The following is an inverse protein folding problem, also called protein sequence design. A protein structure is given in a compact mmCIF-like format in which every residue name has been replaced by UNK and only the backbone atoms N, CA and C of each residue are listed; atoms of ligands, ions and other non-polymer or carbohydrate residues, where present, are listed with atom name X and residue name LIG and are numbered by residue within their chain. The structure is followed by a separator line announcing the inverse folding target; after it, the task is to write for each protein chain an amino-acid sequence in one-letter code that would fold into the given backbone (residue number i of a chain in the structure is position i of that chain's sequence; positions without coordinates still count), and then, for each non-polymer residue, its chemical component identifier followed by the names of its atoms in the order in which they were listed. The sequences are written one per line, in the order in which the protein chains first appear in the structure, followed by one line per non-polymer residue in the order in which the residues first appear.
data_IF_763556131939
#
_entry.id   IF_763556131939
#
_cell.length_a   1.000
_cell.length_b   1.000
_cell.length_c   1.000
_cell.angle_alpha   90.00
_cell.angle_beta   90.00
_cell.angle_gamma   90.00
#
_symmetry.space_group_name_H-M   'P 1'
#
loop_
_entity.id
_entity.type
_entity.pdbx_description
1 polymer ?
#
# COMPACT_ATOMS: atom_id res chain seq x y z
N UNK A 1 -11.33 -14.86 -1.97
CA UNK A 1 -11.50 -14.85 -0.79
C UNK A 1 -10.36 -13.69 -0.13
N UNK A 2 -10.86 -12.82 0.26
CA UNK A 2 -9.54 -11.57 0.31
C UNK A 2 -9.14 -12.41 2.22
N UNK A 3 -7.87 -12.62 1.86
CA UNK A 3 -6.50 -13.11 2.89
C UNK A 3 -6.69 -11.72 3.68
N UNK A 4 -7.15 -11.72 4.85
CA UNK A 4 -7.53 -10.72 5.87
C UNK A 4 -6.05 -10.86 6.32
N UNK A 5 -5.74 -9.58 6.87
CA UNK A 5 -4.01 -8.81 6.66
C UNK A 5 -4.16 -10.00 8.63
N UNK A 6 -5.53 -9.93 9.19
CA UNK A 6 -4.98 -10.30 10.65
C UNK A 6 -4.98 -11.92 10.55
N UNK A 7 -5.36 -12.77 9.32
CA UNK A 7 -4.85 -13.95 9.54
C UNK A 7 -3.57 -14.56 9.14
N UNK A 8 -2.98 -13.56 8.92
CA UNK A 8 -0.99 -14.45 8.47
C UNK A 8 -0.58 -14.62 9.84
N UNK A 9 0.37 -15.55 9.86
CA UNK A 9 0.84 -15.98 11.36
C UNK A 9 2.22 -15.46 10.60
N UNK A 10 2.83 -13.67 11.02
CA UNK A 10 3.71 -13.32 10.74
C UNK A 10 4.88 -13.75 11.26
N UNK A 11 5.04 -14.24 12.87
CA UNK A 11 6.15 -15.34 13.76
C UNK A 11 6.60 -16.25 12.93
N UNK A 12 5.70 -16.53 12.28
CA UNK A 12 5.84 -18.44 11.31
C UNK A 12 6.21 -17.94 10.41
N UNK A 13 6.05 -16.73 9.49
CA UNK A 13 6.56 -16.34 7.96
C UNK A 13 8.07 -15.64 8.46
N UNK A 14 8.07 -15.01 9.41
CA UNK A 14 9.86 -14.59 9.66
C UNK A 14 10.73 -15.74 10.39
N UNK A 15 10.13 -16.51 10.69
CA UNK A 15 11.18 -17.29 11.63
C UNK A 15 11.45 -18.47 10.33
N UNK A 16 10.61 -19.05 9.35
CA UNK A 16 10.50 -19.57 8.00
C UNK A 16 11.63 -18.71 7.32
N UNK A 17 11.64 -17.64 6.89
CA UNK A 17 12.73 -16.80 5.80
C UNK A 17 13.82 -16.52 7.21
N UNK A 18 14.09 -17.05 8.02
CA UNK A 18 15.52 -16.75 8.80
C UNK A 18 16.29 -18.84 9.18
N UNK A 19 15.44 -19.58 8.62
CA UNK A 19 15.74 -20.72 8.52
C UNK A 19 16.75 -21.61 8.68
N UNK A 20 17.73 -20.47 7.55
CA UNK A 20 19.03 -20.96 7.00
C UNK A 20 20.46 -20.12 7.59
N UNK A 21 19.63 -19.20 8.31
CA UNK A 21 20.54 -17.90 9.67
C UNK A 21 20.25 -16.60 8.69
N UNK A 22 20.50 -15.60 9.25
CA UNK A 22 20.50 -14.31 8.74
C UNK A 22 20.38 -13.85 10.52
N UNK A 23 20.55 -12.37 10.69
CA UNK A 23 20.46 -11.12 11.70
C UNK A 23 19.16 -10.61 11.66
N UNK A 24 18.26 -10.48 10.96
CA UNK A 24 17.37 -9.94 10.62
C UNK A 24 16.33 -10.40 9.22
N UNK A 25 14.86 -10.82 9.65
CA UNK A 25 14.23 -10.39 8.91
C UNK A 25 12.68 -9.46 9.57
N UNK A 26 12.51 -8.89 8.31
CA UNK A 26 11.61 -8.13 8.47
C UNK A 26 10.25 -8.15 6.89
N UNK A 27 8.74 -8.39 7.20
CA UNK A 27 7.59 -8.30 5.70
C UNK A 27 7.17 -7.10 6.06
N UNK A 28 7.04 -6.75 4.90
CA UNK A 28 6.34 -5.28 4.46
C UNK A 28 4.97 -5.56 3.86
N UNK A 29 3.83 -5.56 4.46
CA UNK A 29 2.92 -5.55 3.08
C UNK A 29 1.85 -4.09 3.33
N UNK A 30 1.31 -4.32 1.76
CA UNK A 30 0.87 -3.13 1.35
C UNK A 30 -0.73 -2.84 0.59
N UNK A 31 -1.90 -2.96 1.43
CA UNK A 31 -3.34 -2.59 0.11
C UNK A 31 -3.35 -1.30 -0.72
N UNK A 32 -3.42 -1.10 -1.06
CA UNK A 32 -3.60 0.36 -2.07
C UNK A 32 -4.83 0.06 -2.82
N UNK A 33 -5.86 1.42 -2.41
CA UNK A 33 -7.43 1.13 -3.39
C UNK A 33 -7.30 2.56 -3.54
N UNK A 34 -8.16 2.86 -4.71
CA UNK A 34 -8.08 4.60 -5.09
C UNK A 34 -8.67 4.30 -6.13
N UNK A 35 -8.90 5.89 -6.93
CA UNK A 35 -10.05 6.39 -7.89
C UNK A 35 -9.12 7.26 -8.62
N UNK A 36 -9.07 7.72 -10.10
CA UNK A 36 -8.54 8.33 -10.53
C UNK A 36 -9.49 8.84 -11.77
N UNK A 37 -10.04 9.91 -11.88
CA UNK A 37 -10.69 10.85 -12.54
C UNK A 37 -10.14 11.96 -13.47
N UNK A 38 -10.15 12.17 -14.89
CA UNK A 38 -9.34 13.26 -15.77
C UNK A 38 -10.76 13.49 -16.16
N UNK A 39 -10.51 15.00 -16.54
CA UNK A 39 -11.60 16.28 -17.93
C UNK A 39 -10.53 16.55 -18.45
N UNK A 40 -10.50 16.54 -19.61
CA UNK A 40 -10.19 17.42 -20.45
C UNK A 40 -11.09 17.53 -21.87
N UNK A 41 -10.78 18.73 -22.91
CA UNK A 41 -12.09 19.08 -23.52
C UNK A 41 -13.47 18.87 -23.24
N UNK A 42 -13.75 19.47 -22.22
CA UNK A 42 -15.77 19.56 -21.48
C UNK A 42 -15.87 18.03 -21.13
N UNK A 43 -15.34 17.18 -21.59
CA UNK A 43 -15.73 15.87 -21.10
C UNK A 43 -15.05 14.66 -19.83
N UNK A 44 -15.49 13.96 -19.46
CA UNK A 44 -14.80 12.58 -18.88
C UNK A 44 -13.80 11.75 -19.52
N UNK A 45 -12.99 11.99 -19.83
CA UNK A 45 -11.68 11.80 -20.22
C UNK A 45 -10.69 9.96 -19.63
N UNK A 46 -11.30 9.63 -18.90
CA UNK A 46 -10.52 9.00 -17.94
C UNK A 46 -11.65 8.65 -16.55
N UNK A 47 -11.89 7.33 -16.26
CA UNK A 47 -12.01 7.24 -15.20
C UNK A 47 -11.36 5.54 -14.89
N UNK A 48 -10.77 5.37 -13.53
CA UNK A 48 -9.97 4.05 -13.21
C UNK A 48 -10.29 4.00 -11.40
N UNK A 49 -10.88 3.21 -11.62
CA UNK A 49 -10.37 1.89 -9.99
C UNK A 49 -9.54 0.78 -9.91
N UNK A 50 -8.82 0.74 -9.16
CA UNK A 50 -7.40 0.39 -8.79
C UNK A 50 -7.59 -0.46 -7.53
N UNK A 51 -7.02 -1.42 -7.65
CA UNK A 51 -6.78 -2.11 -6.33
C UNK A 51 -5.36 -3.13 -6.50
N UNK A 52 -4.59 -2.57 -5.43
CA UNK A 52 -3.35 -3.44 -5.17
C UNK A 52 -2.69 -3.92 -3.83
N UNK A 53 -2.59 -5.61 -4.09
CA UNK A 53 -1.92 -5.77 -2.74
C UNK A 53 -0.48 -6.68 -3.07
N UNK A 54 0.35 -6.16 -2.17
CA UNK A 54 1.53 -6.72 -2.21
C UNK A 54 2.45 -7.22 -0.72
N UNK A 55 2.70 -8.07 -1.21
CA UNK A 55 4.07 -8.40 0.04
C UNK A 55 5.31 -8.76 -0.18
N UNK A 56 6.26 -7.89 0.90
CA UNK A 56 7.88 -7.92 0.05
C UNK A 56 8.36 -8.69 1.72
N UNK A 57 9.15 -9.61 1.36
CA UNK A 57 9.88 -10.01 2.57
C UNK A 57 11.31 -9.66 2.07
N UNK A 58 12.24 -9.41 3.40
CA UNK A 58 13.71 -9.32 3.41
C UNK A 58 14.33 -9.98 4.34
N UNK A 59 15.23 -10.73 4.36
CA UNK A 59 16.20 -11.64 5.13
C UNK A 59 17.56 -10.42 5.53
N UNK A 60 18.28 -10.29 6.21
CA UNK A 60 19.41 -9.39 6.60
C UNK A 60 20.18 -10.12 7.35
N UNK A 61 21.86 -10.40 6.41
CA UNK A 61 22.96 -11.07 7.28
C UNK A 61 24.28 -10.27 6.61
N UNK A 62 24.73 -9.48 8.00
CA UNK A 62 25.63 -8.83 8.11
C UNK A 62 25.71 -7.76 7.26
N UNK A 63 26.36 -7.27 6.00
CA UNK A 63 25.88 -6.21 4.92
C UNK A 63 25.42 -6.70 3.66
N UNK A 64 25.06 -7.62 3.52
CA UNK A 64 24.08 -8.33 2.67
C UNK A 64 22.51 -8.57 3.11
N UNK A 65 21.63 -8.66 1.71
CA UNK A 65 19.94 -8.41 2.17
C UNK A 65 20.08 -9.30 1.45
N UNK A 66 18.86 -10.29 1.30
CA UNK A 66 17.92 -10.82 0.46
C UNK A 66 16.54 -10.66 0.32
N UNK A 67 16.42 -10.29 -0.72
CA UNK A 67 14.81 -9.92 -0.62
C UNK A 67 13.90 -10.30 -1.91
N UNK A 68 12.45 -10.52 -1.68
CA UNK A 68 11.76 -11.14 -2.97
C UNK A 68 10.00 -10.58 -2.50
N UNK A 69 9.28 -10.28 -3.23
CA UNK A 69 7.68 -10.16 -3.24
C UNK A 69 7.05 -10.59 -3.84
N UNK A 70 5.42 -10.69 -3.56
CA UNK A 70 4.81 -11.28 -4.53
C UNK A 70 3.28 -10.35 -4.13
N UNK A 71 2.40 -10.45 -5.54
CA UNK A 71 1.07 -10.14 -4.47
C UNK A 71 -0.36 -10.91 -4.40
N UNK A 72 0.56 -12.37 -4.89
CA UNK A 72 -0.43 -13.47 -4.17
C UNK A 72 0.10 -13.64 -2.72
N UNK A 73 -0.74 -13.27 -1.78
CA UNK A 73 -0.44 -13.92 -0.53
C UNK A 73 -0.57 -15.17 0.12
N UNK A 74 -1.58 -16.22 -1.04
CA UNK A 74 -1.11 -17.85 -0.87
C UNK A 74 -0.30 -18.23 -0.72
N UNK A 75 0.75 -17.54 -1.31
CA UNK A 75 1.97 -17.87 -2.06
C UNK A 75 3.34 -17.36 -0.56
N UNK A 76 2.90 -16.93 0.66
CA UNK A 76 3.55 -15.94 1.59
C UNK A 76 4.73 -17.22 2.20
N UNK A 77 4.62 -18.40 2.07
CA UNK A 77 5.44 -19.71 2.80
C UNK A 77 6.07 -19.70 1.72
N UNK A 78 6.17 -19.75 0.69
CA UNK A 78 7.27 -19.98 -0.61
C UNK A 78 7.89 -18.77 -0.78
N UNK A 79 7.41 -17.22 -0.85
CA UNK A 79 8.13 -15.92 -0.42
C UNK A 79 9.10 -15.99 0.60
N UNK A 80 8.97 -16.84 1.94
CA UNK A 80 10.29 -17.16 2.70
C UNK A 80 10.94 -17.89 2.90
N UNK A 81 10.55 -19.08 2.19
CA UNK A 81 11.73 -19.64 1.64
C UNK A 81 12.21 -19.60 0.87
N UNK A 82 12.10 -18.64 -0.39
CA UNK A 82 12.88 -18.36 -1.65
C UNK A 82 13.89 -17.55 -1.09
N UNK A 83 13.78 -16.40 0.32
CA UNK A 83 14.70 -15.32 0.57
C UNK A 83 15.04 -16.17 1.66
N UNK A 84 14.71 -17.13 2.18
CA UNK A 84 15.01 -18.48 2.91
C UNK A 84 16.60 -18.75 2.14
N UNK A 85 16.59 -19.51 0.85
CA UNK A 85 17.28 -19.64 0.23
C UNK A 85 18.64 -18.90 -0.58
N UNK A 86 18.50 -17.99 0.12
CA UNK A 86 19.66 -17.08 -0.71
C UNK A 86 20.28 -17.26 0.35
N UNK A 87 20.52 -17.16 1.54
CA UNK A 87 21.21 -16.95 2.85
C UNK A 87 21.55 -18.49 3.25
N UNK A 88 22.79 -18.71 3.49
CA UNK A 88 23.53 -19.85 3.78
C UNK A 88 24.47 -19.42 5.01
N UNK A 89 24.28 -19.73 6.05
CA UNK A 89 24.93 -18.97 7.30
C UNK A 89 24.89 -19.44 8.70
N UNK A 90 23.77 -20.60 8.91
CA UNK A 90 23.40 -21.60 9.43
C UNK A 90 22.11 -21.49 10.27
N UNK A 91 21.32 -21.76 11.58
CA UNK A 91 19.91 -22.10 11.67
C UNK A 91 19.93 -20.88 12.69
N UNK A 92 19.12 -20.08 12.61
CA UNK A 92 17.95 -19.07 13.43
C UNK A 92 17.43 -19.92 14.61
N UNK A 93 17.69 -19.58 15.61
CA UNK A 93 17.01 -20.81 17.03
C UNK A 93 16.65 -20.01 18.04
N UNK A 94 16.76 -18.44 17.76
CA UNK A 94 15.64 -17.64 18.59
C UNK A 94 14.33 -17.46 18.27
N UNK A 95 13.35 -17.05 19.94
CA UNK A 95 12.11 -17.13 19.63
C UNK A 95 11.78 -15.60 19.26
N UNK A 96 10.28 -15.23 18.31
CA UNK A 96 10.27 -14.20 17.62
C UNK A 96 8.77 -14.26 18.56
N UNK A 97 8.78 -12.94 19.67
CA UNK A 97 7.33 -12.68 19.65
C UNK A 97 6.77 -11.24 19.16
N UNK A 98 5.90 -11.13 18.92
CA UNK A 98 5.57 -9.84 18.05
C UNK A 98 4.52 -8.81 18.98
N UNK A 99 5.13 -7.29 19.66
CA UNK A 99 4.11 -6.78 20.01
C UNK A 99 3.60 -5.84 18.92
N UNK A 100 2.35 -5.71 18.96
CA UNK A 100 1.64 -4.41 18.74
C UNK A 100 1.91 -3.63 19.01
N UNK A 101 2.51 -2.35 18.09
CA UNK A 101 3.15 -0.93 18.50
C UNK A 101 1.90 0.05 17.39
N UNK A 102 1.26 0.58 18.20
CA UNK A 102 0.64 2.00 17.41
C UNK A 102 1.48 3.09 16.73
N UNK A 103 0.59 2.85 15.21
CA UNK A 103 1.40 3.70 14.38
C UNK A 103 0.77 5.15 14.85
N UNK A 104 1.67 6.10 14.99
CA UNK A 104 1.15 7.75 15.11
C UNK A 104 0.43 7.93 14.12
N UNK A 105 -0.67 7.86 13.70
CA UNK A 105 -1.22 8.60 12.60
C UNK A 105 -1.18 10.24 13.17
N UNK A 106 -1.01 11.01 12.30
CA UNK A 106 -0.86 12.62 12.55
C UNK A 106 -2.10 12.78 12.17
N UNK A 107 -2.88 12.75 10.84
CA UNK A 107 -3.87 12.91 9.98
C UNK A 107 -4.73 11.74 10.10
N UNK A 108 -6.06 12.04 10.54
CA UNK A 108 -7.38 11.49 10.38
C UNK A 108 -8.30 12.35 9.77
N UNK A 109 -8.64 11.03 8.65
CA UNK A 109 -9.65 11.43 7.49
C UNK A 109 -10.80 11.21 8.43
N UNK A 110 -11.75 12.64 8.05
CA UNK A 110 -12.96 13.14 8.85
C UNK A 110 -14.13 11.90 7.98
N UNK A 111 -13.67 11.68 6.87
CA UNK A 111 -14.49 11.00 6.04
C UNK A 111 -13.34 10.13 4.64
N UNK A 112 -14.00 8.87 5.04
CA UNK A 112 -13.05 7.76 3.84
C UNK A 112 -13.22 8.34 2.62
N UNK A 113 -12.22 8.77 1.78
CA UNK A 113 -12.60 8.71 0.37
C UNK A 113 -13.57 7.88 -0.65
N UNK A 114 -12.91 6.83 -0.29
CA UNK A 114 -13.24 5.77 -0.95
C UNK A 114 -15.17 5.16 -0.35
N UNK A 115 -15.52 5.60 0.71
CA UNK A 115 -17.06 5.61 0.87
C UNK A 115 -17.72 6.75 0.21
N UNK A 116 -17.42 8.01 -1.01
CA UNK A 116 -17.91 8.69 -1.61
C UNK A 116 -18.45 7.96 -2.94
N UNK A 117 -19.27 8.24 -3.24
CA UNK A 117 -19.73 7.79 -4.83
C UNK A 117 -19.23 7.97 -5.94
N UNK A 118 -18.68 7.32 -6.80
CA UNK A 118 -18.13 7.91 -7.69
C UNK A 118 -18.92 8.69 -8.87
N UNK A 119 -20.42 8.58 -8.72
CA UNK A 119 -21.01 10.19 -9.50
C UNK A 119 -21.05 11.32 -8.69
N UNK A 120 -20.47 11.42 -7.19
CA UNK A 120 -20.15 12.48 -6.82
C UNK A 120 -18.75 13.08 -6.98
N UNK A 121 -18.06 12.28 -7.13
CA UNK A 121 -16.53 12.51 -7.84
C UNK A 121 -16.22 12.72 -8.91
N UNK A 122 -17.45 12.21 -9.90
CA UNK A 122 -17.65 12.72 -11.77
C UNK A 122 -18.23 14.21 -11.30
N UNK A 123 -18.83 14.53 -10.46
CA UNK A 123 -19.80 15.85 -10.53
C UNK A 123 -19.05 16.99 -9.69
N UNK A 124 -18.10 16.51 -9.08
CA UNK A 124 -17.28 17.58 -8.31
C UNK A 124 -15.81 17.86 -9.38
N UNK A 125 -15.71 17.42 -10.17
CA UNK A 125 -14.83 16.68 -11.13
C UNK A 125 -15.11 18.32 -12.47
N UNK A 126 -16.53 17.50 -12.82
CA UNK A 126 -17.39 18.42 -14.02
C UNK A 126 -17.67 19.66 -13.90
N UNK A 127 -17.92 19.75 -11.98
CA UNK A 127 -18.21 21.59 -11.82
C UNK A 127 -17.18 22.21 -11.56
N UNK A 128 -15.82 21.34 -11.41
CA UNK A 128 -14.28 22.10 -11.68
C UNK A 128 -13.99 22.78 -12.84
N UNK A 129 -14.26 21.41 -13.75
CA UNK A 129 -14.04 22.24 -15.50
C UNK A 129 -15.32 23.08 -16.01
N UNK A 130 -16.02 22.86 -15.61
CA UNK A 130 -17.00 24.14 -15.95
C UNK A 130 -17.16 25.59 -15.59
N UNK A 131 -16.16 25.68 -14.36
CA UNK A 131 -16.03 26.78 -13.35
C UNK A 131 -14.60 27.75 -14.18
N UNK A 132 -13.79 26.62 -13.98
CA UNK A 132 -12.67 27.22 -15.30
C UNK A 132 -12.67 27.50 -16.71
N UNK A 133 -13.81 27.00 -17.40
CA UNK A 133 -13.66 27.18 -18.64
C UNK A 133 -14.93 28.51 -18.23
N UNK A 134 -15.54 29.20 -17.48
CA UNK A 134 -16.52 30.14 -17.06
C UNK A 134 -15.39 31.15 -16.68
N UNK A 135 -14.35 31.46 -16.36
CA UNK A 135 -13.30 31.87 -15.80
C UNK A 135 -13.07 33.75 -16.67
N UNK A 136 -12.63 33.35 -17.55
CA UNK A 136 -12.04 34.54 -18.63
C UNK A 136 -12.06 33.46 -19.88
N UNK A 137 -12.70 34.27 -20.86
CA UNK A 137 -12.84 33.91 -22.52
C UNK A 137 -11.37 33.89 -23.01
N UNK A 138 -10.34 34.10 -22.47
CA UNK A 138 -9.12 33.81 -23.06
C UNK A 138 -8.73 32.31 -22.75
N UNK A 139 -9.46 31.83 -21.89
CA UNK A 139 -9.48 30.12 -21.29
C UNK A 139 -9.55 29.29 -22.86
N UNK A 140 -8.58 28.19 -23.27
CA UNK A 140 -8.33 27.94 -24.20
C UNK A 140 -8.09 26.45 -24.31
N UNK A 141 -7.82 26.07 -22.88
CA UNK A 141 -7.73 24.85 -22.53
C UNK A 141 -8.14 24.33 -21.22
N UNK A 142 -8.81 23.69 -20.40
CA UNK A 142 -8.74 23.25 -19.24
C UNK A 142 -8.45 21.58 -18.98
N UNK A 143 -7.90 21.26 -18.31
CA UNK A 143 -7.72 19.51 -17.96
C UNK A 143 -8.02 19.85 -16.07
N UNK A 144 -8.86 19.26 -15.43
CA UNK A 144 -8.73 18.55 -13.95
C UNK A 144 -8.70 17.35 -13.53
N UNK A 145 -8.27 17.16 -12.85
CA UNK A 145 -7.54 15.47 -12.56
C UNK A 145 -7.39 15.53 -10.70
N UNK A 146 -8.93 14.42 -10.79
CA UNK A 146 -8.98 13.97 -9.16
C UNK A 146 -8.30 12.91 -9.31
N UNK A 147 -7.57 12.49 -7.56
CA UNK A 147 -7.38 10.96 -7.62
C UNK A 147 -7.69 11.09 -5.69
N UNK A 148 -8.16 10.04 -5.40
CA UNK A 148 -8.17 9.74 -4.32
C UNK A 148 -7.57 8.11 -4.02
N UNK A 149 -7.16 7.89 -2.85
CA UNK A 149 -6.78 6.44 -2.26
C UNK A 149 -6.80 6.20 -1.11
N UNK A 150 -7.01 5.08 -0.73
CA UNK A 150 -6.37 4.51 0.75
C UNK A 150 -5.00 3.83 0.23
N UNK A 151 -4.06 4.02 1.13
CA UNK A 151 -2.60 2.86 1.33
C UNK A 151 -3.02 2.56 3.27
N UNK A 152 -3.10 1.07 3.21
CA UNK A 152 -2.49 0.08 4.48
C UNK A 152 -1.35 -0.58 3.95
N UNK A 153 -0.71 -0.47 5.18
CA UNK A 153 0.68 -0.94 5.55
C UNK A 153 0.88 -1.81 7.03
N UNK A 154 1.37 -2.90 6.33
CA UNK A 154 2.04 -3.53 7.82
C UNK A 154 3.09 -3.71 8.01
N UNK A 155 4.27 -3.81 8.31
CA UNK A 155 5.54 -3.96 8.56
C UNK A 155 5.69 -4.94 9.76
N UNK A 156 6.25 -6.22 9.67
CA UNK A 156 6.53 -7.09 10.64
C UNK A 156 8.04 -7.14 10.78
N UNK A 157 8.65 -7.70 11.82
CA UNK A 157 9.93 -7.74 11.99
C UNK A 157 10.46 -9.23 13.23
N UNK A 158 12.07 -9.24 13.36
CA UNK A 158 12.01 -10.48 13.64
C UNK A 158 12.31 -10.02 15.29
N UNK A 159 13.04 -8.41 14.96
CA UNK A 159 13.39 -7.97 16.78
C UNK A 159 12.15 -7.73 17.55
N UNK A 160 10.65 -8.13 16.79
CA UNK A 160 9.51 -8.11 17.76
C UNK A 160 8.34 -7.29 17.44
N UNK A 161 8.69 -6.46 16.73
CA UNK A 161 7.81 -5.29 16.07
C UNK A 161 6.84 -5.37 14.80
N UNK A 162 5.42 -5.59 15.10
CA UNK A 162 4.37 -5.30 14.33
C UNK A 162 3.77 -4.03 14.33
N UNK A 163 3.32 -3.41 13.57
CA UNK A 163 3.11 -1.90 13.04
C UNK A 163 2.32 -2.00 12.03
N UNK A 164 1.01 -1.13 12.13
CA UNK A 164 0.31 -0.91 10.90
C UNK A 164 -0.68 0.52 11.18
N UNK A 165 -0.44 1.19 9.67
CA UNK A 165 -1.08 1.94 9.11
C UNK A 165 -1.75 2.98 8.11
N UNK A 166 -2.55 3.20 8.26
CA UNK A 166 -3.62 3.69 7.03
C UNK A 166 -3.29 5.14 6.84
N UNK A 167 -3.53 5.04 5.58
CA UNK A 167 -3.42 6.91 5.28
C UNK A 167 -4.68 7.06 4.13
N UNK A 168 -5.03 8.32 4.08
CA UNK A 168 -6.08 8.43 2.67
C UNK A 168 -5.21 9.80 3.06
N UNK A 169 -5.49 9.84 1.00
CA UNK A 169 -5.04 10.59 0.25
C UNK A 169 -5.99 10.94 -1.07
N UNK A 170 -6.27 12.56 -0.73
CA UNK A 170 -6.62 13.08 -2.11
C UNK A 170 -5.82 14.28 -2.90
N UNK A 171 -5.93 14.23 -4.09
CA UNK A 171 -5.20 15.10 -5.16
C UNK A 171 -6.50 15.76 -5.90
N UNK A 172 -6.58 17.16 -6.02
CA UNK A 172 -7.29 17.70 -6.84
C UNK A 172 -6.46 18.78 -7.41
N UNK A 173 -6.09 18.79 -8.88
CA UNK A 173 -5.71 19.62 -9.71
C UNK A 173 -6.76 20.31 -11.06
N UNK A 174 -6.82 21.63 -11.12
CA UNK A 174 -7.40 22.47 -11.93
C UNK A 174 -6.20 23.17 -12.98
N UNK A 175 -6.26 22.55 -14.21
CA UNK A 175 -4.86 23.59 -15.09
C UNK A 175 -5.79 24.31 -16.40
#
# INVERSE_FOLDING_TARGET
METKLTDIDYEKLLKRALKNGGDFSEIYIEHKKGTSIVSEAKRIEKYLSNEENGAGLRVVIGDRSAYAYTNDFSTLDELADTVASAVRTGNFTSSISLERRPARSVILSRIDPLSVDSEKKIEMVSRADKAAWGKDPSVIQVKVMYGDGMRHVLIANSKGFIVQDKRDSIVFVVQ
#
